data_IF_272932455926
#
_entry.id   IF_272932455926
#
_cell.length_a   1.000
_cell.length_b   1.000
_cell.length_c   1.000
_cell.angle_alpha   90.00
_cell.angle_beta   90.00
_cell.angle_gamma   90.00
#
_symmetry.space_group_name_H-M   'P 1'
#
loop_
_entity.id
_entity.type
_entity.pdbx_description
1 polymer ?
#
# COMPACT_ATOMS: atom_id res chain seq x y z
N UNK A 1 -7.62 19.88 18.64
CA UNK A 1 -7.48 18.99 17.74
C UNK A 1 -7.71 18.53 16.72
N UNK A 2 -7.71 18.36 15.45
CA UNK A 2 -8.71 18.19 14.26
C UNK A 2 -7.94 17.01 13.67
N UNK A 3 -8.67 15.98 13.08
CA UNK A 3 -8.19 14.68 12.73
C UNK A 3 -8.78 15.08 10.97
N UNK A 4 -7.78 15.16 9.78
CA UNK A 4 -8.42 15.09 8.94
C UNK A 4 -8.01 13.89 7.50
N UNK A 5 -9.50 13.29 7.52
CA UNK A 5 -8.69 12.11 6.34
C UNK A 5 -9.08 12.73 4.96
N UNK A 6 -8.20 13.43 4.68
CA UNK A 6 -7.96 14.07 3.05
C UNK A 6 -6.73 15.11 3.01
N UNK A 7 -6.34 14.79 2.06
CA UNK A 7 -5.20 15.45 1.51
C UNK A 7 -5.13 16.84 1.34
N UNK A 8 -3.93 18.18 1.64
CA UNK A 8 -4.34 18.76 1.44
C UNK A 8 -4.72 19.39 -0.01
N UNK A 9 -4.47 19.04 -1.48
CA UNK A 9 -5.36 19.27 -2.83
C UNK A 9 -6.62 19.79 -1.99
N UNK A 10 -6.95 18.48 -1.64
CA UNK A 10 -8.40 18.53 -1.43
C UNK A 10 -8.88 19.68 -0.42
N UNK A 11 -7.83 19.68 0.78
CA UNK A 11 -8.57 20.72 1.77
C UNK A 11 -8.46 22.03 0.86
N UNK A 12 -7.61 22.62 -0.10
CA UNK A 12 -7.35 23.55 -0.91
C UNK A 12 -8.24 23.67 -1.94
N UNK A 13 -8.84 22.75 -2.04
CA UNK A 13 -10.37 23.03 -3.24
C UNK A 13 -11.38 23.22 -2.36
N UNK A 14 -11.58 22.56 -1.50
CA UNK A 14 -12.87 22.65 -0.47
C UNK A 14 -12.70 24.51 0.00
N UNK A 15 -11.64 24.51 0.77
CA UNK A 15 -11.29 25.85 0.66
C UNK A 15 -11.29 27.16 0.08
N UNK A 16 -11.25 27.04 -1.75
CA UNK A 16 -11.59 27.98 -2.79
C UNK A 16 -12.74 27.85 -3.14
N UNK A 17 -13.52 26.84 -2.27
CA UNK A 17 -14.95 26.66 -2.52
C UNK A 17 -15.94 27.56 -1.73
N UNK A 18 -15.65 27.17 -0.27
CA UNK A 18 -16.04 27.80 0.31
C UNK A 18 -15.89 28.97 1.96
N UNK A 19 -14.60 28.66 1.95
CA UNK A 19 -13.92 29.65 2.62
C UNK A 19 -13.50 29.14 3.62
N UNK A 20 -12.84 28.21 3.93
CA UNK A 20 -12.12 26.97 4.76
C UNK A 20 -11.08 27.95 6.13
N UNK A 21 -11.24 29.31 6.07
CA UNK A 21 -9.73 30.50 6.38
C UNK A 21 -10.02 29.79 7.89
N UNK A 22 -11.17 29.10 8.61
CA UNK A 22 -10.46 28.80 10.39
C UNK A 22 -9.71 27.09 9.91
N UNK A 23 -10.04 27.02 8.52
CA UNK A 23 -9.24 25.11 8.61
C UNK A 23 -7.82 25.26 8.41
N UNK A 24 -7.61 26.07 7.70
CA UNK A 24 -6.28 26.65 7.24
C UNK A 24 -5.67 27.21 8.00
N UNK A 25 -5.96 28.22 9.11
CA UNK A 25 -5.17 28.55 10.39
C UNK A 25 -5.10 27.71 11.46
N UNK A 26 -5.90 26.34 11.82
CA UNK A 26 -5.64 25.24 12.58
C UNK A 26 -4.70 24.81 11.96
N UNK A 27 -4.54 24.60 10.65
CA UNK A 27 -3.51 24.08 10.01
C UNK A 27 -2.04 24.44 10.68
N UNK A 28 -2.16 26.05 10.58
CA UNK A 28 -0.87 27.11 10.89
C UNK A 28 -0.44 27.09 12.89
N UNK A 29 -1.34 26.57 12.84
CA UNK A 29 -1.58 27.18 14.77
C UNK A 29 -1.26 25.59 15.03
N UNK A 30 -0.74 24.27 13.96
CA UNK A 30 -0.48 22.79 14.62
C UNK A 30 -1.47 22.34 15.03
N UNK A 31 -2.66 22.56 14.94
CA UNK A 31 -3.43 21.69 15.48
C UNK A 31 -4.68 20.49 14.64
N UNK A 32 -3.52 20.59 13.64
CA UNK A 32 -4.02 19.24 12.75
C UNK A 32 -3.26 18.10 12.57
N UNK A 33 -3.94 17.06 12.87
CA UNK A 33 -3.20 15.81 13.25
C UNK A 33 -3.01 14.68 11.83
N UNK A 34 -1.78 14.42 12.06
CA UNK A 34 -0.94 14.49 10.32
C UNK A 34 -0.58 15.66 9.69
N UNK A 35 0.53 16.34 10.46
CA UNK A 35 0.82 17.60 9.79
C UNK A 35 1.09 17.82 8.19
N UNK A 36 0.83 18.90 7.90
CA UNK A 36 0.51 19.13 6.42
C UNK A 36 2.01 19.13 5.66
N UNK A 37 3.01 18.97 6.33
CA UNK A 37 4.42 18.49 5.71
C UNK A 37 4.50 17.52 5.63
N UNK A 38 3.77 16.50 5.92
CA UNK A 38 4.49 15.20 5.45
C UNK A 38 4.13 14.89 3.94
N UNK A 39 2.93 15.83 3.67
CA UNK A 39 2.04 15.52 2.38
C UNK A 39 3.72 15.05 0.98
N UNK A 40 4.19 16.34 0.79
CA UNK A 40 5.10 16.24 -0.17
C UNK A 40 6.12 14.88 -0.19
N UNK A 41 6.31 14.14 0.99
CA UNK A 41 7.16 13.30 1.16
C UNK A 41 6.18 11.57 0.96
N UNK A 42 4.76 12.26 0.89
CA UNK A 42 4.20 11.30 0.34
C UNK A 42 3.74 10.76 -0.98
N UNK A 43 4.12 11.12 -1.89
CA UNK A 43 3.86 11.10 -3.13
C UNK A 43 4.41 9.79 -3.76
N UNK A 44 4.21 8.74 -4.73
CA UNK A 44 4.79 7.61 -5.41
C UNK A 44 6.57 7.86 -5.82
N UNK A 45 6.65 9.21 -6.20
CA UNK A 45 8.23 9.20 -6.91
C UNK A 45 9.00 9.33 -5.85
N UNK A 46 8.45 9.75 -4.47
CA UNK A 46 9.49 8.95 -3.43
C UNK A 46 10.30 7.71 -3.32
N UNK A 47 9.82 6.26 -3.41
CA UNK A 47 9.98 5.58 -4.43
C UNK A 47 11.39 5.52 -4.85
N UNK A 48 11.24 6.40 -6.12
CA UNK A 48 12.95 6.57 -6.66
C UNK A 48 13.65 6.89 -5.86
N UNK A 49 13.53 8.18 -5.54
CA UNK A 49 14.64 8.29 -4.59
C UNK A 49 14.96 7.26 -3.38
N UNK A 50 13.99 7.10 -2.63
CA UNK A 50 14.52 5.67 -1.84
C UNK A 50 15.68 4.87 -2.60
N UNK A 51 15.00 4.22 -3.96
CA UNK A 51 15.58 3.08 -4.59
C UNK A 51 16.59 3.80 -5.86
N UNK A 52 17.47 4.95 -5.84
CA UNK A 52 17.88 6.08 -6.38
C UNK A 52 19.32 6.18 -5.73
N UNK A 53 20.28 7.03 -6.38
CA UNK A 53 21.42 7.06 -6.09
C UNK A 53 21.72 7.67 -5.08
N UNK A 54 20.60 7.90 -4.21
CA UNK A 54 20.73 9.16 -2.78
C UNK A 54 20.15 7.60 -1.77
N UNK A 55 20.34 6.21 -2.23
CA UNK A 55 20.26 4.72 -1.51
C UNK A 55 20.30 4.94 -0.20
N UNK A 56 21.37 5.03 0.34
CA UNK A 56 22.82 5.19 0.70
C UNK A 56 22.69 6.56 2.28
N UNK A 57 21.29 6.92 1.94
CA UNK A 57 20.60 8.14 2.90
C UNK A 57 19.46 7.03 3.91
N UNK A 58 19.33 5.89 3.33
CA UNK A 58 18.08 5.64 3.68
C UNK A 58 18.50 4.30 4.61
N UNK A 59 17.41 3.80 5.66
CA UNK A 59 17.97 2.75 6.23
C UNK A 59 18.04 1.46 5.39
N UNK A 60 19.05 0.32 5.42
CA UNK A 60 19.14 -0.76 4.27
C UNK A 60 17.22 -1.38 4.58
N UNK A 61 16.50 -1.58 5.48
CA UNK A 61 15.75 -2.18 5.59
C UNK A 61 14.48 -1.61 4.97
N UNK A 62 14.31 0.05 4.75
CA UNK A 62 13.32 0.07 3.79
C UNK A 62 13.88 0.14 2.27
N UNK A 63 15.13 0.28 1.89
CA UNK A 63 15.13 0.21 0.60
C UNK A 63 15.32 -1.37 0.38
N UNK A 64 15.71 -2.27 0.68
CA UNK A 64 15.35 -3.51 0.62
C UNK A 64 13.65 -4.25 0.16
N UNK A 65 13.10 -3.13 0.97
CA UNK A 65 11.42 -3.37 0.78
C UNK A 65 10.76 -2.38 0.14
N UNK A 66 11.31 -1.38 -0.87
CA UNK A 66 10.78 -0.66 -1.70
C UNK A 66 10.81 -0.85 -3.17
N UNK A 67 9.51 -1.27 -4.00
CA UNK A 67 10.18 -1.69 -5.27
C UNK A 67 10.58 -1.17 -6.04
N UNK A 68 11.54 -1.27 -6.79
CA UNK A 68 12.13 -1.03 -8.51
C UNK A 68 11.07 0.37 -8.78
N UNK A 69 11.24 1.63 -8.59
CA UNK A 69 10.07 2.75 -8.87
C UNK A 69 11.11 4.07 -9.63
N UNK A 70 10.23 4.20 -11.03
CA UNK A 70 10.64 5.26 -11.61
C UNK A 70 9.30 6.10 -12.21
N UNK A 71 9.92 7.76 -11.89
CA UNK A 71 8.80 8.55 -12.73
C UNK A 71 8.74 8.66 -13.78
N UNK A 72 7.49 8.81 -14.51
CA UNK A 72 7.56 8.15 -15.84
C UNK A 72 7.35 9.53 -17.28
N UNK A 73 8.22 9.44 -18.02
CA UNK A 73 8.47 10.37 -18.99
C UNK A 73 9.88 9.78 -19.71
N UNK A 74 10.22 10.51 -20.74
CA UNK A 74 10.70 9.79 -21.62
C UNK A 74 12.79 10.47 -21.34
N UNK A 75 13.14 9.41 -21.05
CA UNK A 75 14.62 9.51 -19.87
C UNK A 75 15.49 8.45 -20.11
N UNK A 76 16.23 8.86 -19.70
CA UNK A 76 17.64 7.86 -19.31
C UNK A 76 17.53 7.21 -17.67
N UNK A 77 17.69 5.98 -17.46
CA UNK A 77 17.96 5.44 -15.89
C UNK A 77 18.58 4.61 -16.16
N UNK A 78 17.98 3.13 -14.95
CA UNK A 78 18.45 1.88 -14.87
C UNK A 78 17.01 0.97 -14.67
N UNK A 79 17.17 -0.18 -15.07
CA UNK A 79 16.07 -1.19 -15.21
C UNK A 79 16.19 -1.48 -13.44
N UNK A 80 15.09 -2.58 -13.03
CA UNK A 80 15.61 -3.06 -11.57
C UNK A 80 16.73 -3.96 -11.24
N UNK A 81 17.17 -4.64 -12.30
CA UNK A 81 18.87 -5.49 -11.95
C UNK A 81 19.45 -4.16 -12.02
N UNK A 82 19.34 -2.84 -12.24
CA UNK A 82 21.13 -1.65 -12.28
C UNK A 82 21.23 -1.42 -13.80
N UNK A 83 21.13 -2.19 -15.08
CA UNK A 83 21.55 -2.20 -15.98
C UNK A 83 20.66 -0.97 -16.82
N UNK A 84 21.92 0.08 -18.03
CA UNK A 84 21.29 1.29 -18.28
C UNK A 84 20.11 0.99 -19.26
N UNK A 85 19.52 1.83 -19.10
CA UNK A 85 18.11 2.20 -20.03
C UNK A 85 18.44 3.25 -20.77
N UNK A 86 18.22 3.27 -22.29
CA UNK A 86 18.29 4.37 -22.60
C UNK A 86 17.07 5.68 -23.07
N UNK A 87 16.01 4.35 -23.15
CA UNK A 87 14.51 5.15 -23.05
C UNK A 87 13.71 4.35 -21.66
N UNK A 88 13.11 4.64 -20.95
CA UNK A 88 12.49 4.63 -19.95
C UNK A 88 11.17 4.23 -20.77
N UNK A 89 10.15 4.91 -21.96
CA UNK A 89 9.19 4.62 -22.32
C UNK A 89 9.40 3.53 -23.11
N UNK A 90 10.20 3.30 -23.83
CA UNK A 90 10.80 2.26 -25.02
C UNK A 90 10.68 1.09 -24.20
N UNK A 91 11.82 1.13 -23.52
CA UNK A 91 11.67 -0.28 -22.23
C UNK A 91 10.46 -0.67 -21.43
N UNK A 92 9.61 0.20 -21.01
CA UNK A 92 8.50 0.26 -20.50
C UNK A 92 7.25 -0.78 -21.29
N UNK A 93 7.09 -0.31 -22.29
CA UNK A 93 6.45 -1.46 -23.96
C UNK A 93 6.91 -2.54 -23.62
N UNK A 94 8.03 -2.73 -23.76
CA UNK A 94 8.76 -4.36 -24.11
C UNK A 94 8.86 -4.76 -22.91
N UNK A 95 8.67 -4.60 -21.83
CA UNK A 95 8.55 -5.04 -20.45
C UNK A 95 7.25 -5.23 -19.42
N UNK A 96 6.26 -4.73 -20.59
CA UNK A 96 4.87 -4.44 -19.21
C UNK A 96 4.17 -5.22 -18.58
N UNK A 97 4.74 -6.61 -19.15
CA UNK A 97 3.78 -7.92 -18.29
C UNK A 97 4.30 -7.92 -16.86
N UNK A 98 5.28 -7.07 -16.52
CA UNK A 98 6.22 -7.03 -15.16
C UNK A 98 5.78 -5.79 -14.49
N UNK A 99 5.30 -4.98 -15.18
CA UNK A 99 5.29 -3.67 -14.41
C UNK A 99 3.74 -3.09 -14.20
N UNK A 100 3.89 -2.01 -13.60
CA UNK A 100 3.10 -0.97 -13.49
C UNK A 100 2.94 0.16 -13.31
N UNK A 101 1.91 0.63 -14.14
CA UNK A 101 1.63 2.38 -14.29
C UNK A 101 0.80 3.04 -13.28
N UNK A 102 1.25 3.85 -11.97
CA UNK A 102 0.11 4.39 -11.42
C UNK A 102 0.88 6.06 -11.39
N UNK A 103 -0.69 7.07 -11.29
CA UNK A 103 -0.39 7.95 -11.07
C UNK A 103 0.17 8.22 -9.86
N UNK A 104 0.92 9.56 -9.72
CA UNK A 104 1.97 9.72 -8.40
C UNK A 104 1.05 10.08 -7.07
N UNK A 105 0.21 10.18 -7.57
CA UNK A 105 -0.99 11.37 -6.55
C UNK A 105 -2.23 10.74 -7.29
N UNK A 106 -3.14 10.11 -5.82
CA UNK A 106 -4.58 9.35 -6.71
C UNK A 106 -4.84 8.67 -5.33
N UNK A 107 -6.36 8.44 -5.07
CA UNK A 107 -7.21 7.90 -4.59
C UNK A 107 -7.97 6.89 -5.15
N UNK A 108 -8.03 5.71 -4.76
CA UNK A 108 -8.84 4.41 -4.82
C UNK A 108 -8.54 3.34 -6.91
N UNK A 109 -7.32 3.62 -7.28
CA UNK A 109 -6.81 3.02 -8.09
C UNK A 109 -6.80 3.67 -9.42
N UNK A 110 -8.29 4.71 -9.46
CA UNK A 110 -8.02 5.76 -10.72
C UNK A 110 -6.97 5.57 -11.83
N UNK A 111 -6.88 5.19 -12.79
CA UNK A 111 -5.69 5.41 -13.35
C UNK A 111 -4.17 4.43 -13.38
N UNK A 112 -4.46 3.47 -12.85
CA UNK A 112 -3.62 2.47 -12.41
C UNK A 112 -4.05 1.42 -13.51
N UNK A 113 -2.54 0.89 -13.73
CA UNK A 113 -2.31 0.14 -15.35
C UNK A 113 -1.15 -0.99 -14.73
N UNK A 114 -1.99 -2.42 -15.05
CA UNK A 114 -1.31 -4.02 -14.15
C UNK A 114 -1.02 -4.42 -15.50
N UNK A 115 0.60 -4.53 -15.69
CA UNK A 115 0.90 -5.69 -16.55
C UNK A 115 0.53 -7.38 -16.32
N UNK A 116 -0.25 -8.03 -17.37
CA UNK A 116 -1.19 -8.90 -17.73
C UNK A 116 -2.37 -8.66 -17.24
N UNK A 117 -2.98 -8.02 -16.48
CA UNK A 117 -4.85 -7.70 -16.42
C UNK A 117 -5.12 -6.83 -17.35
N UNK A 118 -4.04 -5.29 -17.55
CA UNK A 118 -4.32 -4.38 -18.73
C UNK A 118 -3.28 -5.17 -19.71
N UNK A 119 -4.08 -6.05 -20.93
CA UNK A 119 -2.80 -6.55 -21.63
C UNK A 119 -2.47 -5.74 -23.44
N UNK A 120 -2.66 -4.60 -23.20
CA UNK A 120 -2.57 -3.53 -24.04
C UNK A 120 -1.58 -2.40 -23.39
N UNK A 121 -0.14 -2.61 -23.62
CA UNK A 121 0.65 -2.00 -23.06
C UNK A 121 1.10 -0.67 -23.35
N UNK A 122 0.40 -0.77 -25.35
CA UNK A 122 0.55 0.81 -25.44
C UNK A 122 -0.72 1.80 -24.96
N UNK A 123 -1.52 1.07 -24.99
CA UNK A 123 -2.44 2.14 -24.31
C UNK A 123 -2.15 2.64 -22.96
N UNK A 124 -1.85 1.67 -21.57
CA UNK A 124 -1.47 1.98 -20.92
C UNK A 124 -0.13 3.31 -20.67
N UNK A 125 0.83 3.49 -21.70
CA UNK A 125 1.48 3.98 -21.87
C UNK A 125 1.33 5.87 -22.46
N UNK A 126 0.57 5.29 -23.52
CA UNK A 126 0.16 6.56 -23.99
C UNK A 126 -0.66 7.00 -23.15
N UNK A 127 -1.70 6.42 -22.32
CA UNK A 127 -2.36 6.80 -20.96
C UNK A 127 -1.51 7.82 -19.92
N UNK A 128 -0.72 6.67 -19.77
CA UNK A 128 0.41 7.60 -18.23
C UNK A 128 1.05 8.98 -18.99
N UNK A 129 1.87 8.92 -20.40
CA UNK A 129 1.95 9.95 -21.26
C UNK A 129 1.11 10.67 -20.95
N UNK A 130 0.03 11.04 -21.54
CA UNK A 130 -1.01 12.22 -21.98
C UNK A 130 -1.24 12.45 -20.62
N UNK A 131 -1.65 11.93 -19.48
CA UNK A 131 -2.14 12.66 -18.09
C UNK A 131 -0.72 12.94 -17.23
N UNK A 132 0.20 12.49 -17.73
CA UNK A 132 1.15 13.22 -16.50
C UNK A 132 1.41 12.57 -15.43
N UNK A 133 2.77 12.98 -14.93
CA UNK A 133 2.35 12.61 -13.25
C UNK A 133 2.30 11.31 -12.84
N UNK A 134 2.99 10.11 -13.74
CA UNK A 134 2.46 8.90 -13.88
C UNK A 134 4.31 8.58 -13.28
N UNK A 135 4.19 7.25 -12.58
CA UNK A 135 5.09 6.13 -12.35
C UNK A 135 5.07 5.20 -12.44
N UNK A 136 6.33 4.65 -13.25
CA UNK A 136 6.46 3.03 -13.52
C UNK A 136 7.30 2.48 -12.58
N UNK A 137 6.59 1.29 -11.93
CA UNK A 137 7.42 0.42 -10.80
C UNK A 137 7.09 -1.01 -10.93
N UNK A 138 8.00 -1.99 -10.54
CA UNK A 138 7.73 -3.26 -10.95
C UNK A 138 6.84 -3.70 -10.28
N UNK A 139 6.19 -5.13 -11.10
CA UNK A 139 5.10 -5.79 -10.17
C UNK A 139 5.48 -6.91 -9.13
N UNK A 140 5.01 -6.54 -8.10
CA UNK A 140 5.66 -7.49 -6.83
C UNK A 140 5.18 -9.08 -7.11
N UNK A 141 5.99 -9.59 -6.88
CA UNK A 141 6.17 -11.36 -7.16
C UNK A 141 5.20 -11.84 -5.74
N UNK A 142 4.72 -12.68 -6.90
CA UNK A 142 3.30 -13.27 -5.64
C UNK A 142 3.27 -13.49 -4.71
N UNK A 143 4.86 -14.67 -4.32
CA UNK A 143 5.33 -15.27 -3.01
C UNK A 143 5.46 -14.18 -2.07
N UNK A 144 5.22 -12.47 -2.48
CA UNK A 144 5.32 -11.83 -1.26
C UNK A 144 4.49 -11.25 -0.73
N UNK A 145 3.44 -11.14 -1.91
CA UNK A 145 1.90 -10.36 -1.39
C UNK A 145 0.58 -11.48 -1.97
N UNK A 146 1.03 -12.80 -2.17
CA UNK A 146 -0.53 -13.36 -2.95
C UNK A 146 -0.21 -14.69 -0.99
N UNK A 147 -1.54 -15.48 -1.22
CA UNK A 147 -1.54 -16.50 0.02
C UNK A 147 -2.99 -17.20 -0.74
N UNK A 148 -2.68 -18.89 -0.94
CA UNK A 148 -3.79 -19.27 -0.69
C UNK A 148 -4.89 -19.25 0.48
N UNK A 149 -6.19 -19.03 0.21
CA UNK A 149 -7.08 -19.16 1.22
C UNK A 149 -8.47 -20.15 1.25
N UNK A 150 -9.07 -20.82 1.58
CA UNK A 150 -10.02 -21.42 1.92
C UNK A 150 -11.19 -20.51 1.63
N UNK A 151 -12.01 -21.06 0.77
CA UNK A 151 -13.26 -20.11 0.31
C UNK A 151 -14.09 -21.30 -0.42
N UNK A 152 -15.15 -20.94 -0.19
CA UNK A 152 -16.35 -21.35 -0.80
C UNK A 152 -16.54 -21.43 -2.06
N UNK A 153 -16.32 -22.59 -2.63
CA UNK A 153 -16.79 -22.71 -4.03
C UNK A 153 -18.02 -23.31 -4.37
N UNK A 154 -19.24 -21.64 -4.81
CA UNK A 154 -20.30 -21.95 -5.07
C UNK A 154 -21.09 -22.62 -6.06
N UNK A 155 -20.18 -22.80 -6.85
CA UNK A 155 -20.80 -23.45 -8.51
C UNK A 155 -20.20 -24.74 -8.12
N UNK A 156 -19.56 -25.46 -7.26
CA UNK A 156 -19.39 -26.50 -6.95
C UNK A 156 -19.86 -27.43 -6.17
N UNK A 157 -20.47 -26.22 -5.15
CA UNK A 157 -20.83 -26.77 -3.80
C UNK A 157 -19.95 -27.67 -2.23
N UNK A 158 -18.48 -26.88 -2.78
CA UNK A 158 -17.54 -27.11 -1.69
C UNK A 158 -16.71 -26.41 -1.49
N UNK A 159 -15.70 -27.01 -0.51
CA UNK A 159 -14.58 -25.83 -0.22
C UNK A 159 -13.27 -26.69 -0.97
N UNK A 160 -12.84 -25.31 -1.15
CA UNK A 160 -11.36 -25.06 -2.35
C UNK A 160 -10.58 -23.80 -1.90
N UNK A 161 -9.45 -24.28 -2.12
CA UNK A 161 -7.99 -23.31 -2.04
C UNK A 161 -8.63 -22.35 -3.42
N UNK A 162 -8.20 -20.99 -2.90
CA UNK A 162 -8.13 -19.89 -3.78
C UNK A 162 -7.11 -18.75 -3.71
N UNK A 163 -6.23 -18.41 -4.52
CA UNK A 163 -5.61 -17.25 -4.36
C UNK A 163 -5.68 -15.94 -3.72
N UNK A 164 -5.29 -15.15 -3.42
CA UNK A 164 -5.69 -13.75 -2.81
C UNK A 164 -4.11 -12.91 -2.64
N UNK A 165 -4.56 -12.24 -3.41
CA UNK A 165 -3.59 -11.10 -3.28
C UNK A 165 -4.19 -10.31 -1.33
N UNK A 166 -3.01 -10.43 -0.96
CA UNK A 166 -2.68 -10.23 0.66
C UNK A 166 -1.55 -8.55 0.99
N UNK A 167 -2.45 -7.82 1.54
CA UNK A 167 -1.57 -6.73 1.92
C UNK A 167 -1.64 -6.66 3.50
N UNK A 168 -0.15 -6.19 4.09
CA UNK A 168 0.02 -5.92 5.18
C UNK A 168 0.60 -4.53 5.84
N UNK A 169 -0.38 -3.38 5.91
CA UNK A 169 -0.34 -2.41 5.68
C UNK A 169 0.04 -1.77 7.70
N UNK A 170 1.23 -1.77 8.09
CA UNK A 170 1.78 -1.46 9.22
C UNK A 170 1.30 -0.06 10.03
N UNK A 171 0.74 0.61 10.51
CA UNK A 171 0.47 1.42 11.69
C UNK A 171 1.40 2.09 12.39
N UNK A 172 1.80 2.94 12.45
CA UNK A 172 3.60 3.36 13.45
C UNK A 172 3.16 5.01 13.24
N UNK A 173 3.96 5.77 14.64
CA UNK A 173 4.19 6.76 14.68
C UNK A 173 5.48 6.68 15.39
N UNK A 174 5.98 8.21 16.13
CA UNK A 174 7.07 8.44 16.49
C UNK A 174 7.26 7.34 17.74
N UNK A 175 7.20 6.49 18.70
CA UNK A 175 7.17 5.25 19.40
C UNK A 175 7.34 4.27 18.96
N UNK A 176 7.12 4.07 17.75
CA UNK A 176 7.29 2.80 16.97
C UNK A 176 5.63 2.29 16.13
N UNK A 177 6.05 0.85 16.33
CA UNK A 177 4.45 0.64 15.18
C UNK A 177 3.39 0.68 16.46
N UNK A 178 2.32 0.36 16.06
CA UNK A 178 0.95 0.54 16.37
C UNK A 178 -0.07 -0.80 16.48
N UNK A 179 -0.17 -1.37 15.19
CA UNK A 179 0.00 -2.24 14.91
C UNK A 179 -0.52 -2.34 13.47
N UNK A 180 -1.16 -2.95 12.47
CA UNK A 180 -1.35 -3.67 11.42
C UNK A 180 -3.12 -3.70 10.98
N UNK A 181 -3.19 -3.35 9.66
CA UNK A 181 -4.34 -4.16 9.00
C UNK A 181 -3.78 -5.12 7.63
N UNK A 182 -4.72 -5.90 8.05
CA UNK A 182 -4.32 -7.13 6.80
C UNK A 182 -5.48 -7.23 5.87
N UNK A 183 -5.27 -7.13 4.70
CA UNK A 183 -5.92 -6.68 3.63
C UNK A 183 -6.31 -7.97 2.57
N UNK A 184 -7.20 -8.75 2.24
CA UNK A 184 -7.39 -9.60 1.44
C UNK A 184 -7.94 -9.83 -0.01
N UNK A 185 -7.95 -9.95 -1.08
CA UNK A 185 -8.89 -10.00 -2.12
C UNK A 185 -8.17 -10.04 -3.42
N UNK A 186 -8.78 -9.69 -4.61
CA UNK A 186 -8.47 -9.59 -5.77
C UNK A 186 -6.96 -8.93 -6.19
N UNK A 187 -7.16 -8.41 -7.20
CA UNK A 187 -6.27 -7.64 -8.15
C UNK A 187 -7.20 -6.22 -8.25
N UNK A 188 -7.22 -5.11 -8.20
CA UNK A 188 -6.17 -4.15 -6.53
C UNK A 188 -7.14 -5.34 -5.23
N UNK A 189 -6.50 -5.53 -3.86
CA UNK A 189 -7.31 -5.44 -3.04
C UNK A 189 -8.04 -4.76 -2.00
N UNK A 190 -8.41 -3.54 -2.82
CA UNK A 190 -9.24 -2.73 -2.69
C UNK A 190 -10.87 -2.74 -1.71
N UNK A 191 -11.24 -2.78 -1.00
CA UNK A 191 -12.11 -3.63 -0.55
C UNK A 191 -13.83 -2.58 -1.37
N UNK A 192 -13.71 -1.74 -1.83
CA UNK A 192 -14.42 -0.55 -2.87
C UNK A 192 -14.24 -1.64 -4.50
N UNK A 193 -13.46 -2.79 -4.69
CA UNK A 193 -12.83 -3.44 -5.87
C UNK A 193 -13.31 -5.20 -5.34
N UNK A 194 -13.67 -5.56 -4.10
CA UNK A 194 -14.04 -6.67 -3.84
C UNK A 194 -12.95 -7.30 -2.56
N UNK A 195 -12.06 -6.68 -2.51
CA UNK A 195 -11.37 -6.53 -1.15
C UNK A 195 -11.97 -6.67 0.01
N UNK A 196 -11.20 -7.61 1.00
CA UNK A 196 -11.53 -7.51 2.26
C UNK A 196 -10.54 -7.41 3.38
N UNK A 197 -10.81 -8.02 4.98
CA UNK A 197 -9.92 -7.78 5.93
C UNK A 197 -9.65 -9.73 5.95
N UNK A 198 -8.09 -9.82 6.48
CA UNK A 198 -7.69 -11.20 7.14
C UNK A 198 -7.95 -10.58 8.36
N UNK A 199 -8.03 -11.41 9.27
CA UNK A 199 -7.69 -12.15 10.78
C UNK A 199 -6.37 -11.84 11.15
N UNK A 200 -6.00 -11.66 11.99
CA UNK A 200 -4.34 -11.71 12.34
C UNK A 200 -4.25 -12.61 13.53
N UNK A 201 -3.27 -14.16 13.74
CA UNK A 201 -3.61 -15.09 13.84
C UNK A 201 -0.97 -14.88 14.90
N UNK A 202 -1.23 -15.46 15.79
CA UNK A 202 0.14 -15.31 16.13
C UNK A 202 0.95 -16.77 16.71
N UNK A 203 1.68 -17.10 15.58
CA UNK A 203 1.91 -19.12 15.89
C UNK A 203 3.47 -18.97 17.35
N UNK A 204 2.98 -19.65 18.28
CA UNK A 204 3.75 -18.98 19.07
C UNK A 204 4.53 -20.90 19.11
N UNK A 205 4.03 -21.73 18.21
CA UNK A 205 4.42 -22.80 17.90
C UNK A 205 6.12 -22.93 17.39
N UNK A 206 6.59 -23.95 17.89
CA UNK A 206 7.98 -24.05 17.02
C UNK A 206 7.51 -24.18 15.32
N UNK A 207 6.53 -24.91 14.98
CA UNK A 207 6.17 -25.32 14.11
C UNK A 207 6.22 -23.76 12.56
N UNK A 208 6.37 -24.50 11.91
CA UNK A 208 6.59 -23.23 10.32
C UNK A 208 5.22 -22.70 10.71
N UNK A 209 5.36 -21.15 9.96
CA UNK A 209 4.17 -20.85 9.09
C UNK A 209 3.83 -21.46 8.23
N UNK A 210 4.07 -22.08 7.26
CA UNK A 210 3.74 -22.91 6.32
C UNK A 210 2.84 -23.73 6.55
N UNK A 211 3.67 -24.49 8.27
CA UNK A 211 3.07 -26.04 8.27
C UNK A 211 1.84 -26.05 9.31
N UNK A 212 1.73 -24.54 9.73
CA UNK A 212 0.36 -24.19 10.41
C UNK A 212 -0.56 -23.68 9.39
N UNK A 213 -0.23 -23.01 8.40
CA UNK A 213 -1.36 -22.58 7.66
C UNK A 213 -1.88 -23.92 6.53
N UNK A 214 -0.89 -24.92 6.38
CA UNK A 214 -1.19 -26.10 5.40
C UNK A 214 -2.60 -26.78 6.65
N UNK A 215 -2.14 -27.09 7.46
CA UNK A 215 -3.11 -27.33 8.52
C UNK A 215 -3.73 -26.99 8.54
N UNK A 216 -4.51 -25.89 9.00
CA UNK A 216 -5.48 -24.45 9.02
C UNK A 216 -6.34 -25.02 8.24
N UNK A 217 -5.51 -24.71 6.62
CA UNK A 217 -6.51 -25.03 5.64
C UNK A 217 -6.86 -26.51 5.00
N UNK A 218 -5.74 -27.29 5.33
CA UNK A 218 -6.93 -28.78 5.64
C UNK A 218 -7.67 -28.82 6.36
N UNK A 219 -7.55 -28.50 7.58
CA UNK A 219 -8.48 -28.45 8.40
C UNK A 219 -10.20 -27.41 8.14
N UNK A 220 -10.07 -26.90 7.56
CA UNK A 220 -11.53 -25.77 6.71
C UNK A 220 -11.98 -26.30 5.30
N UNK A 221 -10.79 -26.98 4.72
CA UNK A 221 -11.25 -27.75 3.85
C UNK A 221 -11.88 -28.76 3.98
N UNK A 222 -11.55 -29.81 4.78
CA UNK A 222 -12.37 -30.99 5.58
C UNK A 222 -13.40 -31.24 6.09
N UNK A 223 -14.10 -29.64 6.59
CA UNK A 223 -15.45 -29.30 6.86
C UNK A 223 -16.92 -29.36 5.68
N UNK A 224 -17.58 -29.57 6.42
CA UNK A 224 -18.76 -29.71 5.42
C UNK A 224 -19.20 -28.26 5.13
N UNK A 225 -19.34 -28.35 3.72
CA UNK A 225 -19.88 -26.90 2.83
C UNK A 225 -20.75 -26.08 3.45
N UNK A 226 -21.75 -26.85 3.97
CA UNK A 226 -23.10 -26.31 4.59
C UNK A 226 -22.65 -25.78 5.77
N UNK A 227 -21.90 -26.26 6.98
CA UNK A 227 -21.40 -25.88 7.96
C UNK A 227 -20.44 -24.63 7.69
N UNK A 228 -19.73 -24.65 7.19
CA UNK A 228 -18.82 -23.29 6.02
C UNK A 228 -19.61 -22.46 5.87
N UNK A 229 -20.94 -22.71 5.24
CA UNK A 229 -21.56 -21.48 4.74
C UNK A 229 -22.46 -20.96 5.27
N UNK A 230 -23.03 -21.67 6.49
CA UNK A 230 -23.41 -20.37 7.69
C UNK A 230 -22.87 -19.80 8.66
N UNK A 231 -21.39 -20.21 8.80
CA UNK A 231 -20.36 -19.12 9.07
C UNK A 231 -19.90 -17.99 8.63
N UNK A 232 -20.21 -18.25 7.06
CA UNK A 232 -19.92 -16.93 6.59
C UNK A 232 -21.27 -16.03 6.39
N UNK A 233 -22.49 -16.49 6.24
CA UNK A 233 -23.48 -15.88 6.42
C UNK A 233 -23.54 -15.30 7.73
N UNK A 234 -23.28 -15.68 8.86
CA UNK A 234 -23.28 -15.47 10.28
C UNK A 234 -22.07 -14.30 10.34
N UNK A 235 -20.75 -14.08 9.69
CA UNK A 235 -19.84 -13.25 9.34
C UNK A 235 -20.69 -11.89 9.02
N UNK A 236 -21.26 -12.59 7.66
CA UNK A 236 -21.93 -11.35 7.13
C UNK A 236 -23.09 -10.65 7.48
N UNK A 237 -24.00 -11.21 8.04
CA UNK A 237 -24.82 -10.86 9.42
C UNK A 237 -24.15 -10.03 10.33
N UNK A 238 -23.22 -10.49 11.04
CA UNK A 238 -22.45 -9.59 12.10
C UNK A 238 -21.96 -7.99 12.11
N UNK A 239 -21.18 -8.76 10.25
CA UNK A 239 -20.67 -7.14 10.17
C UNK A 239 -21.44 -6.20 9.74
N UNK A 240 -22.96 -6.48 9.23
CA UNK A 240 -24.23 -4.92 8.79
C UNK A 240 -24.33 -4.97 10.30
N UNK A 241 -24.47 -5.61 11.10
CA UNK A 241 -25.16 -5.13 12.74
C UNK A 241 -24.23 -4.60 13.62
N UNK A 242 -22.71 -4.13 13.10
CA UNK A 242 -21.70 -4.05 13.70
C UNK A 242 -21.24 -2.55 12.94
N UNK A 243 -22.01 -2.19 11.78
CA UNK A 243 -21.89 -1.65 10.99
C UNK A 243 -20.39 -1.30 10.32
N UNK A 244 -19.59 -3.02 10.00
CA UNK A 244 -18.80 -3.26 9.57
C UNK A 244 -18.68 -3.53 8.19
N UNK A 245 -19.00 -2.43 7.07
CA UNK A 245 -19.73 -2.28 5.85
C UNK A 245 -19.03 -1.29 5.16
N UNK A 246 -19.18 -1.69 3.86
CA UNK A 246 -18.39 -0.46 2.97
C UNK A 246 -19.25 -0.18 1.71
N UNK A 247 -19.75 0.80 1.68
CA UNK A 247 -20.82 1.45 0.74
C UNK A 247 -21.90 0.94 1.06
N UNK A 248 -22.30 -0.28 0.77
CA UNK A 248 -23.71 -0.77 0.58
C UNK A 248 -23.69 -2.36 1.43
N UNK A 249 -22.58 -3.07 1.34
CA UNK A 249 -22.42 -4.33 1.83
C UNK A 249 -21.37 -4.65 3.03
N UNK A 250 -21.64 -5.81 3.41
CA UNK A 250 -20.34 -6.38 4.48
C UNK A 250 -19.04 -6.26 4.42
N UNK A 251 -18.01 -5.63 4.76
CA UNK A 251 -16.35 -6.16 4.17
C UNK A 251 -16.15 -7.43 4.46
N UNK A 252 -15.86 -8.16 3.64
CA UNK A 252 -15.74 -9.04 2.82
C UNK A 252 -14.50 -10.02 4.24
N UNK A 253 -14.52 -10.83 4.65
CA UNK A 253 -13.73 -11.31 6.22
C UNK A 253 -13.15 -13.33 5.26
N UNK A 254 -11.51 -12.97 5.44
CA UNK A 254 -11.20 -14.49 5.04
C UNK A 254 -11.45 -15.31 6.11
N UNK A 255 -11.44 -16.59 5.53
CA UNK A 255 -12.06 -17.73 6.88
C UNK A 255 -10.93 -18.29 7.54
N UNK A 256 -9.58 -17.84 7.26
CA UNK A 256 -8.33 -18.16 8.41
C UNK A 256 -7.90 -16.71 8.86
N UNK A 257 -7.29 -16.82 9.30
CA UNK A 257 -6.37 -15.65 10.15
C UNK A 257 -4.77 -15.73 9.42
N UNK A 258 -4.10 -14.47 8.96
CA UNK A 258 -3.28 -14.00 8.42
C UNK A 258 -2.04 -14.70 9.71
N UNK A 259 -1.29 -16.02 9.32
CA UNK A 259 -0.26 -16.30 10.54
C UNK A 259 0.84 -15.80 10.41
N UNK A 260 1.39 -15.18 11.54
CA UNK A 260 2.87 -14.60 12.06
C UNK A 260 3.40 -15.36 12.90
N UNK A 261 4.67 -15.12 12.88
CA UNK A 261 5.67 -15.46 14.39
C UNK A 261 5.82 -14.55 15.05
N UNK A 262 6.11 -14.60 16.75
CA UNK A 262 7.10 -13.74 17.24
C UNK A 262 7.89 -12.82 16.19
N UNK A 263 8.97 -13.86 16.19
CA UNK A 263 9.83 -13.00 14.88
C UNK A 263 9.35 -12.24 13.99
N UNK A 264 8.12 -12.62 13.49
CA UNK A 264 7.55 -11.79 12.56
C UNK A 264 7.15 -9.95 12.63
N UNK A 265 6.84 -10.04 14.14
CA UNK A 265 6.08 -9.27 14.36
C UNK A 265 7.63 -7.86 14.81
N UNK A 266 9.00 -8.92 15.61
CA UNK A 266 10.25 -7.79 15.48
C UNK A 266 10.30 -7.25 14.43
N UNK A 267 10.24 -7.93 13.53
CA UNK A 267 11.02 -7.74 11.68
C UNK A 267 9.92 -6.55 11.03
N UNK A 268 8.56 -6.57 11.52
CA UNK A 268 7.63 -5.82 11.38
C UNK A 268 7.90 -3.82 12.11
N UNK A 269 8.36 -4.27 13.59
CA UNK A 269 8.78 -3.22 14.24
C UNK A 269 10.02 -2.38 13.91
N UNK A 270 10.98 -3.70 13.46
CA UNK A 270 12.25 -3.06 13.10
C UNK A 270 12.04 -2.16 11.71
N UNK A 271 11.06 -3.09 10.88
CA UNK A 271 10.82 -2.04 9.03
C UNK A 271 10.39 -0.70 9.89
N UNK A 272 9.26 -0.76 10.22
CA UNK A 272 8.60 0.25 10.76
C UNK A 272 9.57 1.68 11.54
N UNK A 273 10.56 0.98 12.15
CA UNK A 273 11.36 2.01 12.92
C UNK A 273 12.06 2.59 11.84
N UNK A 274 12.46 1.98 10.67
CA UNK A 274 13.26 2.05 10.16
C UNK A 274 12.79 3.23 8.65
N UNK A 275 11.42 3.14 8.46
CA UNK A 275 10.80 4.15 7.53
C UNK A 275 10.42 5.03 8.18
N UNK A 276 10.57 5.31 9.44
CA UNK A 276 10.10 6.23 10.23
C UNK A 276 11.21 7.57 10.24
N UNK A 277 12.39 6.77 10.29
CA UNK A 277 13.56 7.58 10.44
C UNK A 277 14.09 7.83 8.63
N UNK A 278 13.37 7.18 7.61
CA UNK A 278 13.39 7.83 6.48
C UNK A 278 12.57 8.78 5.62
N UNK A 279 11.19 8.74 6.23
CA UNK A 279 10.56 10.01 6.41
C UNK A 279 11.18 11.09 6.67
N UNK A 280 11.71 11.38 7.98
CA UNK A 280 12.51 12.29 8.29
C UNK A 280 13.65 12.73 7.63
N UNK A 281 14.20 11.62 7.05
CA UNK A 281 14.87 11.99 5.94
C UNK A 281 14.83 12.61 4.60
N UNK A 282 13.91 11.94 4.30
CA UNK A 282 12.51 12.82 3.16
C UNK A 282 12.43 14.17 3.35
N UNK A 283 11.72 14.25 4.44
CA UNK A 283 11.18 15.42 4.87
C UNK A 283 12.40 16.43 4.85
N UNK A 284 13.64 16.35 5.60
CA UNK A 284 14.76 17.12 5.68
C UNK A 284 15.25 17.39 4.18
N UNK A 285 15.29 16.72 3.06
CA UNK A 285 15.91 16.88 2.01
C UNK A 285 14.49 17.61 1.41
N UNK A 286 13.27 17.26 1.52
CA UNK A 286 12.48 18.46 0.76
C UNK A 286 12.63 19.58 1.36
N UNK A 287 12.90 19.99 2.84
CA UNK A 287 12.89 21.23 3.79
C UNK A 287 14.22 21.86 2.72
N UNK A 288 15.14 21.49 2.34
CA UNK A 288 16.11 21.87 1.71
C UNK A 288 16.16 22.08 0.44
N UNK A 289 15.49 21.54 -0.59
CA UNK A 289 15.24 22.03 -1.83
C UNK A 289 15.99 21.06 -2.58
N UNK A 290 16.56 19.78 -2.36
CA UNK A 290 16.68 18.15 -2.77
C UNK A 290 15.41 17.87 -3.68
N UNK A 291 14.56 17.85 -2.85
CA UNK A 291 13.72 17.07 -3.44
C UNK A 291 12.45 18.22 -4.52
N UNK A 292 13.41 19.29 -4.75
CA UNK A 292 12.15 20.09 -5.43
C UNK A 292 11.78 19.67 -6.83
N UNK A 293 12.75 19.19 -7.70
CA UNK A 293 12.51 18.14 -9.27
C UNK A 293 11.73 16.99 -8.72
N UNK A 294 11.28 16.61 -7.96
CA UNK A 294 10.51 15.22 -7.31
C UNK A 294 8.77 15.83 -7.11
N UNK A 295 8.79 16.71 -6.64
CA UNK A 295 7.53 17.38 -6.35
C UNK A 295 6.91 18.15 -7.04
N UNK A 296 5.47 17.57 -7.66
CA UNK A 296 4.36 18.56 -8.79
C UNK A 296 3.39 18.95 -7.56
N UNK A 297 3.65 19.63 -7.04
CA UNK A 297 2.17 19.91 -6.20
C UNK A 297 2.26 21.36 -6.16
N UNK A 298 1.37 22.03 -6.41
CA UNK A 298 1.08 23.55 -6.50
C UNK A 298 2.12 24.40 -5.22
N UNK A 299 1.80 25.58 -5.57
CA UNK A 299 2.70 26.32 -4.69
C UNK A 299 1.55 26.60 -3.70
N UNK A 300 0.48 27.17 -3.33
CA UNK A 300 -0.64 27.11 -2.52
C UNK A 300 -0.74 26.58 -1.93
N UNK A 301 -0.79 24.89 -2.06
CA UNK A 301 -0.76 23.63 -1.61
C UNK A 301 0.41 23.33 -0.74
N UNK A 302 2.24 23.61 -1.76
CA UNK A 302 3.23 23.50 -0.61
C UNK A 302 3.25 24.84 0.27
N UNK A 303 2.95 25.99 0.05
CA UNK A 303 2.48 26.93 1.28
C UNK A 303 1.82 26.19 2.67
N UNK A 304 0.80 25.69 1.98
CA UNK A 304 -0.20 25.02 3.32
C UNK A 304 1.10 24.16 4.35
N UNK A 305 1.32 22.92 3.58
CA UNK A 305 2.18 22.30 3.81
C UNK A 305 3.35 22.84 4.47
N UNK A 306 4.32 23.97 4.09
CA UNK A 306 5.22 24.17 4.90
C UNK A 306 4.94 25.10 5.96
N UNK A 307 3.55 25.56 6.12
CA UNK A 307 3.26 26.50 7.10
C UNK A 307 2.84 25.79 8.65
N UNK A 308 2.79 23.92 8.44
CA UNK A 308 3.04 22.80 9.76
C UNK A 308 3.71 21.99 8.94
N UNK A 309 4.78 21.85 9.18
CA UNK A 309 6.47 20.99 9.26
C UNK A 309 5.96 19.99 10.50
N UNK A 310 6.25 18.57 9.78
CA UNK A 310 6.14 17.95 10.68
C UNK A 310 7.22 17.76 11.48
N UNK A 311 8.30 17.79 11.18
CA UNK A 311 10.01 17.64 11.85
C UNK A 311 9.56 16.33 12.99
N UNK A 312 9.51 15.60 12.69
CA UNK A 312 8.80 14.28 13.70
C UNK A 312 8.14 14.26 14.65
N UNK A 313 6.95 15.39 14.81
CA UNK A 313 5.65 15.57 15.21
C UNK A 313 5.01 14.02 15.66
N UNK A 314 3.92 14.18 16.27
CA UNK A 314 3.00 13.34 16.59
C UNK A 314 2.00 13.23 14.76
N UNK A 315 2.34 12.14 14.32
CA UNK A 315 1.60 11.89 13.16
C UNK A 315 1.45 9.97 13.36
N UNK A 316 0.74 9.41 12.44
CA UNK A 316 0.00 8.25 12.31
C UNK A 316 0.28 8.16 10.96
N UNK A 317 1.86 6.73 10.34
CA UNK A 317 1.89 6.24 9.15
C UNK A 317 1.30 5.29 8.78
N UNK A 318 1.35 5.05 7.56
CA UNK A 318 0.48 3.61 7.15
C UNK A 318 1.83 3.49 6.52
N UNK A 319 2.29 2.01 6.46
CA UNK A 319 3.35 1.78 5.51
C UNK A 319 2.96 0.39 4.72
N UNK A 320 3.01 -0.23 3.65
CA UNK A 320 2.80 -1.29 3.24
C UNK A 320 4.24 -1.85 2.93
N UNK A 321 5.12 -2.96 3.10
CA UNK A 321 6.12 -3.14 3.08
C UNK A 321 6.12 -4.60 2.39
N UNK A 322 7.28 -5.05 1.59
CA UNK A 322 7.12 -6.16 1.04
C UNK A 322 7.54 -7.35 1.77
N UNK A 323 6.68 -8.08 2.56
CA UNK A 323 6.68 -8.97 3.33
C UNK A 323 6.16 -10.58 2.82
N UNK A 324 7.43 -11.47 3.17
CA UNK A 324 6.48 -12.84 3.02
C UNK A 324 6.77 -12.88 4.40
N UNK A 325 5.35 -13.99 4.84
CA UNK A 325 5.44 -14.75 6.24
C UNK A 325 5.51 -16.11 5.93
N UNK A 326 5.75 -16.45 4.91
CA UNK A 326 6.52 -17.82 4.93
C UNK A 326 4.91 -18.88 4.38
N UNK A 327 3.89 -18.31 4.22
CA UNK A 327 2.76 -19.24 3.84
C UNK A 327 2.18 -19.08 2.18
N UNK A 328 3.28 -18.47 1.35
CA UNK A 328 3.34 -18.20 0.23
C UNK A 328 3.04 -19.34 -0.71
N UNK A 329 2.40 -18.63 -2.15
CA UNK A 329 2.15 -20.29 -2.65
C UNK A 329 4.08 -20.52 -3.29
N UNK A 330 3.76 -21.93 -3.73
CA UNK A 330 5.47 -22.01 -4.00
C UNK A 330 5.43 -22.43 -5.65
N UNK A 331 4.38 -21.78 -6.19
CA UNK A 331 4.10 -21.61 -7.63
C UNK A 331 3.64 -20.57 -7.90
N UNK A 332 4.10 -20.00 -9.36
CA UNK A 332 3.24 -18.46 -9.81
C UNK A 332 1.63 -18.22 -10.11
#
# INVERSE_FOLDING_TARGET
MIFMDFNTDVLLALHRKHGLDPLIRAVTEGRVVNPRGTEPINVKSMFEVIRGPENGQFQPETVRRTPWTRRFFPRQTQDPDGREVRDLVEWTRKNWDNLVLKPERGYSGFGVRVGGVNRDGDEAVELALREGNYIVQEKIPLDLWAEDNPALNMAEGKMALERYQTDFRCLMGPTGMYGFLVRFGGVPTNVGSGGGVQPLGILRSPMSVRDAVARINDAILDMDFADVADIVQMQGEMAMDNRFTYLLGPIRMALRPRVISPGHLEALGNYCSAVWKDCLTLERMWLSGELDDYISIEEEELQIARSQKWLGGPAVFATDGLFSFGAHPEEP
#
